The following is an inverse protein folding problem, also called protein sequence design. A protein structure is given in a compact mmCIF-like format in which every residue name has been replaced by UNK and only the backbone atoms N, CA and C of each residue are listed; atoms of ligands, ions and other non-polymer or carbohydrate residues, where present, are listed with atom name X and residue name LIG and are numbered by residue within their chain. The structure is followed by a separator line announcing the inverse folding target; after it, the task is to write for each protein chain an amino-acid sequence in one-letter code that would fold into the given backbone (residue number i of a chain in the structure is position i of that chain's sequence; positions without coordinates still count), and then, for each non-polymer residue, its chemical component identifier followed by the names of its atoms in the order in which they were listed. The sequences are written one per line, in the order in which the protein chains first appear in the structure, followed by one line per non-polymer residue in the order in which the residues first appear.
data_IF_240788635261
#
_entry.id   IF_240788635261
#
_cell.length_a   1.000
_cell.length_b   1.000
_cell.length_c   1.000
_cell.angle_alpha   90.00
_cell.angle_beta   90.00
_cell.angle_gamma   90.00
#
_symmetry.space_group_name_H-M   'P 1'
#
loop_
_entity.id
_entity.type
_entity.pdbx_description
1 polymer ?
#
# COMPACT_ATOMS: atom_id res chain seq x y z
N UNK A 1 -29.20 -2.68 4.65
CA UNK A 1 -28.29 -1.82 4.24
C UNK A 1 -27.70 -2.39 3.13
N UNK A 2 -28.37 -1.61 1.89
CA UNK A 2 -27.50 -1.80 0.55
C UNK A 2 -26.14 -1.79 0.91
N UNK A 3 -25.60 -3.05 0.70
CA UNK A 3 -23.74 -3.21 0.44
C UNK A 3 -23.91 -2.71 -0.45
N UNK A 4 -23.02 -1.40 -0.62
CA UNK A 4 -22.86 -1.24 -2.17
C UNK A 4 -21.61 -1.67 -2.30
N UNK A 5 -21.60 -2.45 -3.39
CA UNK A 5 -20.30 -3.58 -4.35
C UNK A 5 -19.40 -2.48 -4.55
N UNK A 6 -17.94 -2.07 -3.27
CA UNK A 6 -17.04 -1.80 -3.82
C UNK A 6 -16.66 -2.56 -4.80
N UNK A 7 -16.00 -2.20 -6.16
CA UNK A 7 -15.07 -2.59 -7.24
C UNK A 7 -13.84 -2.91 -6.91
N UNK A 8 -13.19 -3.79 -6.20
CA UNK A 8 -11.66 -4.00 -6.21
C UNK A 8 -11.48 -4.70 -7.89
N UNK A 9 -10.51 -3.75 -8.26
CA UNK A 9 -9.64 -3.63 -9.75
C UNK A 9 -8.26 -3.11 -9.47
N UNK A 10 -6.90 -4.62 -10.14
CA UNK A 10 -5.94 -4.56 -10.18
C UNK A 10 -5.55 -4.41 -11.49
N UNK A 11 -4.41 -3.69 -11.94
CA UNK A 11 -4.27 -4.01 -13.28
C UNK A 11 -2.46 -4.75 -12.81
N UNK A 12 -2.04 -6.21 -13.60
CA UNK A 12 -1.79 -6.69 -13.13
C UNK A 12 -1.09 -7.51 -14.20
N UNK A 13 0.45 -7.54 -14.21
CA UNK A 13 0.77 -8.35 -15.07
C UNK A 13 0.52 -9.32 -15.79
N UNK A 14 0.35 -9.91 -17.03
CA UNK A 14 -0.49 -11.41 -17.51
C UNK A 14 0.57 -12.92 -17.14
N UNK A 15 1.75 -12.89 -16.49
CA UNK A 15 2.38 -13.51 -16.11
C UNK A 15 1.90 -13.85 -14.66
N UNK A 16 1.87 -12.58 -13.71
CA UNK A 16 1.51 -12.42 -12.47
C UNK A 16 0.07 -13.15 -12.53
N UNK A 17 -0.99 -12.41 -13.13
CA UNK A 17 -2.59 -13.01 -13.11
C UNK A 17 -2.46 -14.10 -13.67
N UNK A 18 -1.33 -15.51 -14.31
CA UNK A 18 -2.16 -16.64 -14.62
C UNK A 18 -1.20 -16.79 -13.72
N UNK A 19 -0.34 -17.02 -12.41
CA UNK A 19 -0.15 -17.96 -11.31
C UNK A 19 -1.08 -17.83 -10.14
N UNK A 20 -1.60 -16.36 -9.93
CA UNK A 20 -2.84 -15.92 -9.18
C UNK A 20 -3.98 -17.12 -9.65
N UNK A 21 -4.13 -17.23 -11.05
CA UNK A 21 -5.13 -18.13 -11.43
C UNK A 21 -5.29 -19.68 -10.85
N UNK A 22 -4.05 -20.11 -11.33
CA UNK A 22 -3.87 -21.20 -10.46
C UNK A 22 -3.70 -21.24 -9.55
N UNK A 23 -2.71 -20.55 -8.35
CA UNK A 23 -3.01 -20.89 -6.97
C UNK A 23 -4.91 -20.87 -6.74
N UNK A 24 -5.31 -19.98 -7.24
CA UNK A 24 -6.90 -19.87 -6.84
C UNK A 24 -7.87 -21.06 -7.01
N UNK A 25 -7.30 -21.29 -8.55
CA UNK A 25 -8.10 -22.51 -8.56
C UNK A 25 -7.82 -24.10 -7.76
N UNK A 26 -6.69 -24.31 -7.63
CA UNK A 26 -5.66 -25.28 -6.33
C UNK A 26 -6.55 -25.10 -5.04
N UNK A 27 -6.94 -23.51 -4.54
CA UNK A 27 -7.46 -23.79 -3.37
C UNK A 27 -9.34 -23.66 -3.52
N UNK A 28 -9.61 -24.19 -4.68
CA UNK A 28 -10.96 -23.92 -5.05
C UNK A 28 -11.93 -22.76 -5.20
N UNK A 29 -11.07 -21.53 -4.85
CA UNK A 29 -11.70 -20.15 -4.96
C UNK A 29 -11.09 -19.47 -5.97
N UNK A 30 -12.75 -18.19 -6.62
CA UNK A 30 -12.47 -17.25 -7.61
C UNK A 30 -10.77 -16.53 -7.07
N UNK A 31 -10.16 -16.20 -8.24
CA UNK A 31 -9.22 -15.67 -8.52
C UNK A 31 -9.66 -13.84 -7.39
N UNK A 32 -10.57 -13.53 -7.28
CA UNK A 32 -11.00 -12.35 -6.99
C UNK A 32 -11.29 -12.53 -5.46
N UNK A 33 -11.73 -13.63 -4.86
CA UNK A 33 -11.80 -13.77 -3.76
C UNK A 33 -10.46 -14.37 -3.14
N UNK A 34 -9.56 -15.07 -3.33
CA UNK A 34 -8.14 -15.17 -3.27
C UNK A 34 -7.34 -14.28 -3.30
N UNK A 35 -7.52 -12.85 -3.58
CA UNK A 35 -6.80 -11.65 -3.93
C UNK A 35 -7.21 -10.95 -2.54
N UNK A 36 -8.87 -10.68 -2.41
CA UNK A 36 -9.39 -10.56 -1.06
C UNK A 36 -8.37 -10.63 0.08
N UNK A 37 -9.17 -12.31 0.59
CA UNK A 37 -8.71 -12.88 0.94
C UNK A 37 -6.96 -12.95 1.77
N UNK A 38 -6.29 -12.66 0.29
CA UNK A 38 -4.92 -12.82 0.53
C UNK A 38 -4.07 -10.98 1.04
N UNK A 39 -4.99 -9.88 0.98
CA UNK A 39 -5.05 -8.53 1.33
C UNK A 39 -5.32 -8.38 2.90
N UNK A 40 -6.81 -9.23 3.17
CA UNK A 40 -7.06 -9.07 4.31
C UNK A 40 -6.09 -10.34 5.58
N UNK A 41 -5.55 -11.33 5.15
CA UNK A 41 -4.38 -11.80 5.61
C UNK A 41 -4.05 -11.26 5.96
N UNK A 42 -3.03 -10.56 4.87
CA UNK A 42 -1.47 -9.38 5.42
C UNK A 42 -1.72 -7.88 6.06
N UNK A 43 -3.06 -7.92 5.97
CA UNK A 43 -3.86 -6.70 6.93
C UNK A 43 -3.88 -7.24 8.32
N UNK A 44 -4.43 -8.38 8.71
CA UNK A 44 -4.16 -8.62 9.84
C UNK A 44 -2.80 -8.92 10.36
N UNK A 45 -2.27 -9.62 9.59
CA UNK A 45 -1.21 -9.84 9.95
C UNK A 45 -0.44 -8.47 10.81
N UNK A 46 -0.15 -7.26 9.72
CA UNK A 46 0.34 -6.06 9.78
C UNK A 46 -0.31 -5.23 11.26
N UNK A 47 -1.53 -5.26 11.33
CA UNK A 47 -2.14 -4.90 12.43
C UNK A 47 -2.21 -5.20 13.85
N UNK A 48 -1.77 -6.68 13.57
CA UNK A 48 -1.70 -7.82 14.87
C UNK A 48 -0.03 -7.76 15.35
N UNK A 49 1.08 -7.56 14.04
CA UNK A 49 2.04 -6.93 14.77
C UNK A 49 2.27 -5.32 15.28
N UNK A 50 0.92 -5.04 14.97
CA UNK A 50 0.54 -3.38 15.53
C UNK A 50 1.87 -2.80 14.45
N UNK A 51 1.66 -1.63 14.92
CA UNK A 51 2.65 -0.10 14.37
C UNK A 51 3.97 -0.10 15.04
N UNK A 52 4.47 -1.39 15.96
CA UNK A 52 5.98 -1.56 16.13
C UNK A 52 6.51 -2.33 15.11
N UNK A 53 6.34 -2.20 13.58
CA UNK A 53 7.18 -2.96 12.94
C UNK A 53 7.96 -1.53 11.97
N UNK A 54 7.58 -0.23 12.03
CA UNK A 54 8.00 0.85 11.94
C UNK A 54 9.38 0.65 12.41
N UNK A 55 10.79 0.64 12.09
CA UNK A 55 12.04 0.44 12.71
C UNK A 55 12.46 1.90 13.53
N UNK A 56 11.27 2.46 13.69
CA UNK A 56 11.90 3.78 14.57
C UNK A 56 10.74 4.06 15.41
N UNK A 57 10.82 3.80 16.68
CA UNK A 57 9.90 3.57 17.68
C UNK A 57 9.21 4.84 17.85
N UNK A 58 8.22 4.89 18.67
CA UNK A 58 7.28 6.38 19.34
C UNK A 58 8.22 7.55 18.98
N UNK A 59 8.87 7.63 19.86
CA UNK A 59 9.88 8.48 19.83
C UNK A 59 10.25 8.59 18.36
N UNK A 60 10.49 8.63 17.61
CA UNK A 60 11.24 8.61 16.05
C UNK A 60 10.06 8.86 15.72
N UNK A 61 8.65 8.84 15.18
CA UNK A 61 7.57 9.35 14.64
C UNK A 61 7.10 10.90 16.01
N UNK A 62 7.39 10.84 16.97
CA UNK A 62 7.39 11.94 17.45
C UNK A 62 8.54 13.03 17.08
N UNK A 63 9.62 13.00 16.47
CA UNK A 63 11.08 13.28 16.08
C UNK A 63 10.43 13.92 14.59
N UNK A 64 9.79 12.75 13.88
CA UNK A 64 9.76 13.33 12.70
C UNK A 64 8.67 14.22 12.75
N UNK A 65 7.73 14.16 13.28
CA UNK A 65 6.33 14.99 13.18
C UNK A 65 6.99 16.41 13.61
N UNK A 66 8.25 16.46 14.52
CA UNK A 66 8.69 17.59 15.06
C UNK A 66 10.02 18.77 14.37
N UNK A 67 10.01 17.77 13.07
CA UNK A 67 10.67 18.27 12.18
C UNK A 67 10.41 18.61 10.98
N UNK A 68 9.20 18.13 11.13
CA UNK A 68 7.90 18.26 10.05
C UNK A 68 7.53 19.85 10.08
N UNK A 69 6.80 20.47 11.48
CA UNK A 69 6.98 21.49 12.15
C UNK A 69 7.75 21.99 12.29
N UNK A 70 8.89 22.13 12.23
CA UNK A 70 9.98 23.37 11.96
C UNK A 70 10.13 23.36 10.73
N UNK A 71 10.57 22.16 9.95
CA UNK A 71 11.00 22.54 8.17
C UNK A 71 9.59 23.50 7.76
N UNK A 72 8.25 23.12 7.29
CA UNK A 72 7.19 23.51 7.10
C UNK A 72 6.54 24.71 7.65
N UNK A 73 6.64 25.14 8.72
CA UNK A 73 6.77 26.28 10.17
C UNK A 73 5.00 25.94 9.89
N UNK A 74 4.30 24.84 9.95
CA UNK A 74 2.82 24.93 10.09
C UNK A 74 2.12 24.98 8.70
N UNK A 75 3.07 25.47 7.36
CA UNK A 75 2.54 25.48 6.38
C UNK A 75 1.87 23.71 5.87
N UNK A 76 0.37 23.34 5.77
CA UNK A 76 0.21 22.37 4.99
C UNK A 76 0.77 22.39 3.69
N UNK A 77 1.93 21.50 3.15
CA UNK A 77 2.42 21.26 1.77
C UNK A 77 0.95 20.94 1.34
N UNK A 78 0.50 21.77 -0.16
CA UNK A 78 -0.40 21.14 -0.92
C UNK A 78 0.14 20.04 -1.78
N UNK A 79 -0.47 19.26 -1.49
CA UNK A 79 -0.76 17.85 -2.85
C UNK A 79 0.58 17.92 -3.94
N UNK A 80 1.77 18.04 -3.24
CA UNK A 80 3.17 17.75 -4.21
C UNK A 80 3.86 16.36 -3.78
N UNK A 81 3.41 15.77 -2.69
CA UNK A 81 4.18 14.64 -2.08
C UNK A 81 3.83 13.41 -2.92
N UNK A 82 2.29 13.35 -4.32
CA UNK A 82 1.98 12.56 -5.28
C UNK A 82 2.72 12.70 -6.30
N UNK A 83 2.86 14.02 -6.85
CA UNK A 83 3.46 14.59 -7.84
C UNK A 83 4.95 14.09 -7.94
N UNK A 84 5.73 14.33 -6.49
CA UNK A 84 7.06 14.03 -6.24
C UNK A 84 7.55 12.88 -6.31
N UNK A 85 6.37 11.88 -5.67
CA UNK A 85 6.53 10.47 -5.55
C UNK A 85 6.13 10.06 -7.24
N UNK A 86 4.78 10.32 -8.06
CA UNK A 86 5.12 10.07 -9.44
C UNK A 86 6.37 10.59 -10.29
N UNK A 87 7.22 11.65 -10.08
CA UNK A 87 8.54 12.36 -10.66
C UNK A 87 9.68 11.23 -10.41
N UNK A 88 9.21 10.78 -9.18
CA UNK A 88 10.75 9.68 -8.92
C UNK A 88 10.46 8.42 -9.15
N UNK A 89 9.38 7.78 -9.57
CA UNK A 89 8.80 6.83 -9.98
C UNK A 89 9.41 6.56 -11.47
N UNK A 90 8.84 7.68 -12.15
CA UNK A 90 9.06 7.94 -13.95
C UNK A 90 10.89 8.16 -14.06
N UNK A 91 12.18 9.11 -12.98
CA UNK A 91 13.14 9.10 -13.13
C UNK A 91 13.74 7.66 -12.81
N UNK A 92 13.36 6.73 -12.02
CA UNK A 92 13.56 4.96 -11.96
C UNK A 92 13.43 4.49 -12.80
N UNK A 93 12.61 4.20 -13.65
CA UNK A 93 11.63 3.83 -14.90
C UNK A 93 12.52 4.18 -16.19
N UNK A 94 13.84 5.23 -16.22
CA UNK A 94 13.88 5.71 -17.11
C UNK A 94 15.56 5.83 -17.33
N UNK A 95 16.42 4.79 -16.30
CA UNK A 95 17.71 4.90 -16.30
C UNK A 95 18.22 3.65 -17.30
N UNK A 96 18.70 3.84 -18.58
CA UNK A 96 19.30 3.04 -19.37
C UNK A 96 20.17 1.91 -18.74
#
# INVERSE_FOLDING_TARGET
MDIKKTRFTLDLDPIFQRRLKVIATLKGMTMRQYCLSAVERELAKDEAQGAKAFPFGEEALSRLVSLQAELFAGRKVPGESVKLIHEARKTRANVP
#
